data_IF_234072776908
#
_entry.id   IF_234072776908
#
_cell.length_a   1.000
_cell.length_b   1.000
_cell.length_c   1.000
_cell.angle_alpha   90.00
_cell.angle_beta   90.00
_cell.angle_gamma   90.00
#
_symmetry.space_group_name_H-M   'P 1'
#
loop_
_entity.id
_entity.type
_entity.pdbx_description
1 polymer ?
#
# COMPACT_ATOMS: atom_id res chain seq x y z
N UNK A 1 -16.78 4.45 17.80
CA UNK A 1 -17.67 4.50 17.50
C UNK A 1 -18.50 2.64 16.70
N UNK A 2 -17.66 2.82 15.95
CA UNK A 2 -18.06 1.13 14.94
C UNK A 2 -18.33 -0.22 16.24
N UNK A 3 -17.51 -0.32 17.35
CA UNK A 3 -17.63 -1.28 19.00
C UNK A 3 -19.19 -0.75 19.36
N UNK A 4 -19.50 0.75 19.19
CA UNK A 4 -20.68 1.50 20.08
C UNK A 4 -21.83 0.77 18.91
N UNK A 5 -21.93 0.89 17.72
CA UNK A 5 -22.90 0.45 16.77
C UNK A 5 -23.18 -0.55 16.62
N UNK A 6 -21.95 -1.50 16.93
CA UNK A 6 -22.33 -3.08 16.71
C UNK A 6 -22.87 -3.35 17.96
N UNK A 7 -23.07 -2.78 19.77
CA UNK A 7 -23.52 -3.20 20.34
C UNK A 7 -25.54 -2.65 20.15
N UNK A 8 -25.56 -1.59 19.42
CA UNK A 8 -26.61 -1.15 19.39
C UNK A 8 -27.54 -2.26 17.93
N UNK A 9 -27.10 -2.20 17.12
CA UNK A 9 -27.30 -3.48 16.06
C UNK A 9 -27.29 -4.34 16.46
N UNK A 10 -26.86 -5.57 16.94
CA UNK A 10 -27.21 -6.05 17.65
C UNK A 10 -28.73 -6.92 18.72
N UNK A 11 -28.78 -5.47 19.20
CA UNK A 11 -29.94 -5.29 20.36
C UNK A 11 -31.43 -5.13 19.64
N UNK A 12 -31.12 -4.65 18.07
CA UNK A 12 -32.09 -4.68 17.24
C UNK A 12 -32.24 -5.78 15.77
N UNK A 13 -31.51 -6.52 16.09
CA UNK A 13 -30.96 -7.54 15.20
C UNK A 13 -30.90 -7.17 13.32
N UNK A 14 -30.04 -6.52 13.71
CA UNK A 14 -29.70 -5.66 12.45
C UNK A 14 -28.26 -6.07 11.85
N UNK A 15 -28.54 -6.43 11.05
CA UNK A 15 -27.06 -7.28 10.51
C UNK A 15 -26.26 -6.03 9.92
N UNK A 16 -25.28 -5.45 10.86
CA UNK A 16 -24.15 -4.74 10.78
C UNK A 16 -23.14 -4.85 9.64
N UNK A 17 -23.18 -6.28 9.09
CA UNK A 17 -22.31 -6.24 7.42
C UNK A 17 -22.89 -5.86 6.66
N UNK A 18 -23.88 -6.17 6.27
CA UNK A 18 -24.85 -5.31 4.87
C UNK A 18 -24.88 -3.67 5.09
N UNK A 19 -24.60 -3.30 6.49
CA UNK A 19 -24.47 -1.79 6.45
C UNK A 19 -23.00 -0.84 6.37
N UNK A 20 -22.03 -1.96 6.35
CA UNK A 20 -20.81 -1.36 6.13
C UNK A 20 -19.89 -2.19 5.08
N UNK A 21 -20.50 -2.66 4.00
CA UNK A 21 -19.56 -3.00 3.24
C UNK A 21 -18.79 -2.06 2.14
N UNK A 22 -18.07 -2.72 1.66
CA UNK A 22 -17.05 -3.71 1.48
C UNK A 22 -16.14 -3.91 2.52
N UNK A 23 -16.38 -5.16 3.63
CA UNK A 23 -15.63 -5.73 4.61
C UNK A 23 -14.03 -5.78 4.40
N UNK A 24 -13.23 -5.01 3.66
CA UNK A 24 -11.91 -5.04 2.62
C UNK A 24 -11.09 -5.26 4.11
N UNK A 25 -9.94 -5.38 4.11
CA UNK A 25 -8.99 -6.05 5.04
C UNK A 25 -7.69 -5.59 3.95
N UNK A 26 -6.76 -4.31 4.19
CA UNK A 26 -5.83 -3.73 3.55
C UNK A 26 -4.31 -4.48 4.25
N UNK A 27 -3.74 -5.36 4.24
CA UNK A 27 -2.19 -5.68 5.01
C UNK A 27 -1.40 -4.76 4.16
N UNK A 28 -0.71 -4.46 5.12
CA UNK A 28 1.00 -3.60 4.58
C UNK A 28 1.92 -4.29 4.95
N UNK A 29 2.99 -4.37 4.28
CA UNK A 29 4.17 -4.73 4.61
C UNK A 29 4.88 -3.91 4.26
N UNK A 30 6.59 -3.91 5.05
CA UNK A 30 7.36 -2.90 4.23
C UNK A 30 9.04 -3.75 3.94
N UNK A 31 9.43 -4.28 5.21
CA UNK A 31 10.73 -4.91 5.00
C UNK A 31 10.04 -5.96 5.25
N UNK A 32 10.94 -6.95 4.41
CA UNK A 32 10.74 -8.86 4.60
C UNK A 32 12.34 -8.72 4.25
N UNK A 33 13.18 -9.25 5.38
CA UNK A 33 14.61 -10.23 5.51
C UNK A 33 14.81 -10.32 7.08
N UNK A 34 15.47 -10.94 6.79
CA UNK A 34 16.24 -12.05 8.50
C UNK A 34 17.46 -10.63 8.99
N UNK A 35 18.04 -9.91 7.89
CA UNK A 35 19.06 -8.92 8.63
C UNK A 35 18.11 -7.85 9.21
N UNK A 36 18.68 -7.29 10.38
CA UNK A 36 18.20 -5.71 10.62
C UNK A 36 18.91 -5.10 10.20
N UNK A 37 18.49 -4.20 9.61
CA UNK A 37 19.19 -3.22 8.57
C UNK A 37 19.59 -1.60 9.81
N UNK A 38 18.30 -1.28 10.91
CA UNK A 38 18.31 -0.53 11.48
C UNK A 38 17.54 -0.65 12.87
N UNK A 39 17.12 0.13 13.91
CA UNK A 39 16.62 0.55 14.69
C UNK A 39 14.82 0.94 14.44
N UNK A 40 14.96 1.77 13.85
CA UNK A 40 14.07 2.00 13.28
C UNK A 40 12.45 1.56 11.91
N UNK A 41 14.12 0.71 11.27
CA UNK A 41 13.09 -0.23 10.26
C UNK A 41 12.52 -1.33 11.11
N UNK A 42 13.22 -1.83 11.78
CA UNK A 42 13.03 -3.62 13.14
C UNK A 42 11.59 -3.33 13.43
N UNK A 43 10.87 -2.21 13.99
CA UNK A 43 9.61 -3.20 14.23
C UNK A 43 8.64 -2.96 12.76
N UNK A 44 8.59 -2.65 11.62
CA UNK A 44 8.25 -2.71 10.08
C UNK A 44 8.71 -4.14 9.98
N UNK A 45 9.46 -4.58 9.82
CA UNK A 45 10.08 -6.17 9.37
C UNK A 45 9.48 -7.31 10.05
N UNK A 46 9.56 -8.08 8.70
CA UNK A 46 9.05 -9.55 8.81
C UNK A 46 10.04 -10.31 8.18
N UNK A 47 10.84 -11.52 9.22
CA UNK A 47 11.64 -12.68 8.82
C UNK A 47 10.72 -13.56 7.18
N UNK A 48 11.79 -13.69 6.49
CA UNK A 48 11.49 -14.55 5.42
C UNK A 48 10.75 -15.32 5.80
N UNK A 49 10.84 -16.28 6.60
CA UNK A 49 10.11 -17.67 6.91
C UNK A 49 8.69 -17.10 7.67
N UNK A 50 8.46 -15.86 8.19
CA UNK A 50 7.23 -15.19 8.72
C UNK A 50 6.63 -15.13 7.53
N UNK A 51 7.04 -14.43 6.18
CA UNK A 51 6.30 -13.84 5.08
C UNK A 51 6.22 -15.12 4.50
N UNK A 52 6.79 -16.24 4.53
CA UNK A 52 6.30 -17.49 3.89
C UNK A 52 4.78 -17.92 4.33
N UNK A 53 5.03 -18.17 5.67
CA UNK A 53 3.51 -18.51 6.62
C UNK A 53 2.04 -17.66 6.57
N UNK A 54 2.63 -16.46 6.34
CA UNK A 54 1.79 -15.77 6.15
C UNK A 54 1.37 -15.43 4.86
N UNK A 55 1.92 -15.77 3.50
CA UNK A 55 1.69 -15.93 2.30
C UNK A 55 0.65 -17.49 2.04
N UNK A 56 1.39 -18.48 2.88
CA UNK A 56 0.02 -19.42 2.68
C UNK A 56 -1.19 -19.41 3.32
N UNK A 57 -1.25 -18.64 4.63
CA UNK A 57 -2.28 -17.99 5.15
C UNK A 57 -3.06 -17.28 4.25
N UNK A 58 -2.64 -16.59 3.45
CA UNK A 58 -2.74 -15.28 3.19
C UNK A 58 -3.82 -16.04 1.13
N UNK A 59 -2.86 -16.80 1.09
CA UNK A 59 -3.73 -17.61 -0.27
C UNK A 59 -4.65 -18.68 0.15
N UNK A 60 -5.47 -18.61 1.46
CA UNK A 60 -6.68 -19.30 1.69
C UNK A 60 -7.53 -18.37 2.01
N UNK A 61 -7.56 -16.90 1.28
CA UNK A 61 -8.47 -16.02 1.71
C UNK A 61 -8.80 -15.57 0.38
N UNK A 62 -9.46 -14.61 0.34
CA UNK A 62 -10.24 -14.21 -0.68
C UNK A 62 -9.35 -12.70 -1.21
N UNK A 63 -8.12 -13.18 -1.78
CA UNK A 63 -7.13 -11.93 -1.77
C UNK A 63 -7.57 -11.22 -3.34
N UNK A 64 -7.43 -9.88 -3.27
CA UNK A 64 -7.93 -9.54 -4.70
C UNK A 64 -7.06 -8.09 -5.12
N UNK A 65 -7.01 -7.85 -6.10
CA UNK A 65 -5.93 -6.59 -6.07
C UNK A 65 -6.74 -5.23 -5.66
N UNK A 66 -6.25 -4.48 -5.48
CA UNK A 66 -6.58 -3.48 -4.22
C UNK A 66 -7.55 -3.02 -5.12
N UNK A 67 -7.49 -2.41 -6.00
CA UNK A 67 -7.86 -1.56 -7.14
C UNK A 67 -9.70 -1.87 -7.42
N UNK A 68 -9.72 -3.30 -6.94
CA UNK A 68 -11.22 -3.84 -7.72
C UNK A 68 -12.04 -4.05 -5.66
N UNK A 69 -11.34 -3.27 -4.93
CA UNK A 69 -11.90 -3.37 -3.47
C UNK A 69 -13.57 -2.76 -3.45
N UNK A 70 -13.98 -2.13 -4.65
CA UNK A 70 -15.58 -2.22 -4.52
C UNK A 70 -16.28 -2.79 -4.90
N UNK A 71 -16.00 -4.11 -5.97
CA UNK A 71 -16.85 -4.48 -6.48
C UNK A 71 -16.63 -5.81 -5.54
N UNK A 72 -15.89 -6.06 -4.32
CA UNK A 72 -15.94 -7.31 -3.07
C UNK A 72 -15.90 -6.97 -2.13
N UNK A 73 -16.96 -8.45 -1.32
CA UNK A 73 -17.63 -8.28 -0.37
C UNK A 73 -15.79 -8.81 0.71
N UNK A 74 -15.76 -8.90 1.80
CA UNK A 74 -15.02 -9.34 2.37
C UNK A 74 -13.34 -10.28 2.05
N UNK A 75 -12.92 -9.04 1.55
CA UNK A 75 -11.48 -9.69 0.78
C UNK A 75 -10.35 -8.86 1.86
N UNK A 76 -9.54 -9.58 1.54
CA UNK A 76 -7.98 -9.01 1.62
C UNK A 76 -7.29 -8.60 0.28
N UNK A 77 -6.28 -7.88 0.66
CA UNK A 77 -5.51 -6.70 -0.33
C UNK A 77 -4.04 -6.51 0.16
N UNK A 78 -3.07 -6.71 -0.49
CA UNK A 78 -1.55 -6.75 0.04
C UNK A 78 -0.75 -5.58 -0.62
N UNK A 79 -0.40 -4.90 0.29
CA UNK A 79 0.67 -3.15 -0.15
C UNK A 79 1.68 -3.25 0.31
N UNK A 80 2.96 -3.00 -0.07
CA UNK A 80 4.30 -2.97 0.48
C UNK A 80 4.31 -1.15 0.11
N UNK A 81 4.82 -0.71 0.96
CA UNK A 81 5.04 0.75 1.32
C UNK A 81 6.46 0.78 1.12
N UNK A 82 7.03 2.13 0.78
CA UNK A 82 8.42 2.55 0.35
C UNK A 82 9.06 1.63 -0.57
N UNK A 83 9.06 0.18 -0.78
CA UNK A 83 9.14 -0.46 -1.25
C UNK A 83 10.92 -1.04 -1.12
N UNK A 84 11.02 -1.43 0.01
CA UNK A 84 12.60 -1.76 0.21
C UNK A 84 13.15 -3.01 -0.43
N UNK A 85 14.61 -2.66 -0.98
CA UNK A 85 15.54 -3.67 -2.21
C UNK A 85 14.95 -5.43 -1.63
N UNK A 86 15.03 -4.86 -0.04
CA UNK A 86 14.60 -7.16 0.50
C UNK A 86 13.68 -7.37 0.41
N UNK A 87 12.25 -6.42 -0.10
CA UNK A 87 11.43 -7.16 -0.60
C UNK A 87 11.32 -7.80 -2.02
N UNK A 88 12.34 -6.92 -2.60
CA UNK A 88 12.59 -8.03 -4.02
C UNK A 88 12.91 -8.64 -3.85
N UNK A 89 13.94 -9.14 -3.51
CA UNK A 89 14.68 -10.00 -3.22
C UNK A 89 14.21 -11.15 -2.30
N UNK A 90 13.48 -11.13 -1.15
CA UNK A 90 12.86 -12.49 -0.61
C UNK A 90 11.84 -12.14 -0.46
N UNK A 91 10.49 -11.29 -0.58
CA UNK A 91 9.14 -11.41 -0.74
C UNK A 91 8.44 -11.52 -2.22
N UNK A 92 9.54 -10.98 -3.20
CA UNK A 92 8.58 -10.53 -4.64
C UNK A 92 8.67 -11.91 -5.40
N UNK A 93 9.46 -12.68 -5.21
CA UNK A 93 9.69 -14.34 -6.21
C UNK A 93 8.26 -15.14 -5.29
N UNK A 94 8.02 -15.34 -4.02
CA UNK A 94 7.28 -15.80 -3.08
C UNK A 94 5.97 -15.57 -3.49
N UNK A 95 5.77 -13.95 -3.86
CA UNK A 95 4.45 -13.61 -4.61
C UNK A 95 4.29 -14.04 -5.69
N UNK A 96 5.00 -14.22 -6.61
CA UNK A 96 4.77 -14.45 -7.80
C UNK A 96 4.48 -16.13 -7.55
N UNK A 97 5.28 -17.14 -6.76
CA UNK A 97 5.01 -17.98 -7.14
C UNK A 97 3.63 -18.47 -6.31
N UNK A 98 3.21 -17.85 -4.97
CA UNK A 98 2.02 -18.30 -5.09
C UNK A 98 0.50 -17.47 -5.51
N UNK A 99 1.12 -16.61 -6.54
CA UNK A 99 -0.50 -16.14 -7.30
C UNK A 99 -0.57 -15.15 -6.84
N UNK A 100 -0.35 -14.45 -5.46
CA UNK A 100 -1.03 -13.23 -5.02
C UNK A 100 -0.65 -12.03 -5.15
N UNK A 101 -1.87 -11.33 -5.92
CA UNK A 101 -2.20 -9.69 -6.19
C UNK A 101 -1.54 -8.90 -4.85
N UNK A 102 -0.63 -7.90 -5.60
CA UNK A 102 0.06 -6.78 -4.64
C UNK A 102 0.02 -5.20 -4.99
N UNK A 103 -0.07 -4.20 -4.06
CA UNK A 103 -0.04 -3.44 -4.66
C UNK A 103 1.27 -2.56 -4.15
N UNK A 104 2.44 -1.96 -4.87
CA UNK A 104 3.65 -1.45 -4.50
C UNK A 104 3.17 -0.06 -4.50
N UNK A 105 3.42 0.91 -3.36
CA UNK A 105 2.52 2.23 -2.81
C UNK A 105 4.31 2.79 -2.89
N UNK A 106 5.04 3.71 -4.18
CA UNK A 106 6.41 3.97 -4.20
C UNK A 106 6.82 5.03 -4.27
N UNK A 107 7.83 5.53 -3.13
CA UNK A 107 7.90 6.23 -2.98
C UNK A 107 9.24 6.91 -3.64
N UNK A 108 9.09 7.94 -4.67
CA UNK A 108 9.96 8.48 -5.60
C UNK A 108 11.60 8.95 -5.09
N UNK A 109 11.23 9.46 -4.03
CA UNK A 109 12.87 10.00 -3.83
C UNK A 109 13.51 9.09 -3.18
N UNK A 110 13.12 7.93 -2.48
CA UNK A 110 14.03 6.51 -2.84
C UNK A 110 14.46 5.37 -3.62
N UNK A 111 13.58 5.68 -4.56
CA UNK A 111 14.05 4.96 -5.89
C UNK A 111 15.75 5.20 -6.10
N UNK A 112 16.38 4.09 -6.23
CA UNK A 112 17.75 4.05 -6.49
C UNK A 112 18.83 4.88 -5.31
N UNK A 113 18.28 4.65 -4.20
CA UNK A 113 18.78 4.96 -3.07
C UNK A 113 19.22 3.80 -2.24
N UNK A 114 20.20 3.57 -1.50
CA UNK A 114 20.68 2.29 -1.02
C UNK A 114 19.60 1.85 0.04
N UNK A 115 19.52 0.52 0.11
CA UNK A 115 18.53 -0.22 0.84
C UNK A 115 16.96 -0.14 0.46
N UNK A 116 16.75 0.70 -1.41
CA UNK A 116 15.69 0.99 -1.89
C UNK A 116 15.78 0.10 -3.00
N UNK A 117 14.84 -0.13 -3.98
CA UNK A 117 14.82 -0.96 -5.44
C UNK A 117 14.87 0.31 -6.06
N UNK A 118 15.64 -0.15 -7.29
CA UNK A 118 16.30 0.97 -8.32
C UNK A 118 15.34 1.11 -9.16
N UNK A 119 15.03 2.05 -10.11
CA UNK A 119 14.29 2.59 -11.04
C UNK A 119 13.55 1.20 -12.14
N UNK A 120 15.15 -0.04 -12.68
CA UNK A 120 14.93 -1.14 -13.42
C UNK A 120 14.38 -1.76 -12.79
N UNK A 121 14.16 -2.02 -11.57
CA UNK A 121 13.91 -3.20 -11.05
C UNK A 121 12.32 -2.95 -10.83
N UNK A 122 12.06 -1.50 -10.29
CA UNK A 122 10.48 -0.71 -10.60
C UNK A 122 9.74 -1.09 -11.78
N UNK A 123 10.67 -1.07 -13.35
CA UNK A 123 9.91 -1.44 -14.45
C UNK A 123 9.71 -3.22 -14.16
N UNK A 124 10.86 -3.74 -14.11
CA UNK A 124 10.05 -5.15 -14.03
C UNK A 124 9.47 -5.35 -13.29
N UNK A 125 9.30 -5.36 -12.42
CA UNK A 125 7.74 -5.17 -11.02
C UNK A 125 6.69 -4.67 -11.77
N UNK A 126 6.84 -3.90 -12.69
CA UNK A 126 5.46 -3.08 -13.33
C UNK A 126 4.80 -4.15 -14.33
N UNK A 127 5.70 -5.27 -14.78
CA UNK A 127 5.39 -6.05 -15.92
C UNK A 127 4.60 -7.13 -15.51
N UNK A 128 5.03 -7.10 -14.23
CA UNK A 128 4.20 -8.76 -13.31
C UNK A 128 2.89 -8.18 -13.20
N UNK A 129 1.92 -9.12 -13.96
CA UNK A 129 0.21 -8.91 -13.78
C UNK A 129 -0.10 -8.78 -12.43
N UNK A 130 0.95 -9.52 -11.46
CA UNK A 130 0.17 -9.52 -9.77
C UNK A 130 0.37 -8.10 -9.35
N UNK A 131 1.42 -7.42 -9.69
CA UNK A 131 1.51 -6.01 -9.34
C UNK A 131 1.00 -4.92 -9.65
N UNK A 132 0.60 -4.10 -9.22
CA UNK A 132 0.09 -2.96 -9.63
C UNK A 132 0.79 -1.87 -9.06
N UNK A 133 1.02 -0.83 -9.47
CA UNK A 133 1.75 0.28 -9.07
C UNK A 133 1.13 1.74 -8.03
N UNK A 134 0.90 1.89 -7.14
CA UNK A 134 1.02 3.04 -6.50
C UNK A 134 1.99 3.96 -6.41
N UNK A 135 1.30 5.29 -6.03
CA UNK A 135 2.48 6.36 -5.34
C UNK A 135 2.56 6.63 -4.14
N UNK A 136 3.49 6.66 -3.60
CA UNK A 136 3.54 7.36 -1.70
C UNK A 136 4.61 8.35 -1.76
N UNK A 137 3.67 9.41 -3.10
CA UNK A 137 4.61 10.51 -2.63
C UNK A 137 5.98 10.87 -3.11
N UNK A 138 6.38 12.25 -3.34
CA UNK A 138 7.80 12.23 -3.47
C UNK A 138 9.08 12.50 -2.49
N UNK A 139 8.51 12.89 -1.26
CA UNK A 139 9.10 14.01 -0.30
C UNK A 139 8.99 12.76 0.99
N UNK A 140 8.21 11.93 1.13
CA UNK A 140 7.59 11.08 2.42
C UNK A 140 7.47 11.74 3.54
N UNK A 141 7.14 12.99 3.24
CA UNK A 141 6.64 13.76 4.53
C UNK A 141 5.08 13.70 4.49
N UNK A 142 4.83 14.74 6.10
CA UNK A 142 3.62 14.27 6.56
C UNK A 142 2.73 15.60 5.43
N UNK A 143 1.78 15.10 4.86
CA UNK A 143 0.82 16.09 4.14
C UNK A 143 0.27 16.51 4.70
N UNK A 144 0.14 16.72 6.48
CA UNK A 144 -0.88 17.63 7.30
C UNK A 144 -0.08 19.40 7.38
N UNK A 145 1.07 18.73 7.26
CA UNK A 145 2.21 19.99 7.46
C UNK A 145 2.38 20.83 6.43
N UNK A 146 1.91 20.83 5.50
CA UNK A 146 2.32 20.77 3.47
C UNK A 146 1.08 22.32 3.57
N UNK A 147 1.62 23.22 2.72
CA UNK A 147 0.72 23.93 1.91
C UNK A 147 0.41 23.18 1.02
N UNK A 148 -0.41 24.02 0.58
CA UNK A 148 -1.51 23.43 -0.45
C UNK A 148 -0.73 23.25 -1.85
N UNK A 149 0.03 24.24 -2.16
CA UNK A 149 0.73 23.86 -3.28
C UNK A 149 1.96 23.49 -3.10
N UNK A 150 2.30 22.91 -1.72
CA UNK A 150 3.65 21.77 -1.83
C UNK A 150 2.94 20.26 -1.87
N UNK A 151 1.50 19.99 -1.39
CA UNK A 151 0.65 19.07 -1.20
C UNK A 151 0.44 18.58 -2.77
N UNK A 152 0.09 19.63 -3.72
CA UNK A 152 -0.64 19.28 -4.56
C UNK A 152 0.79 19.11 -5.88
N UNK A 153 2.30 19.52 -5.63
CA UNK A 153 3.26 19.51 -6.75
C UNK A 153 3.57 17.79 -5.79
N UNK A 154 3.72 17.78 -4.80
CA UNK A 154 4.18 16.43 -4.35
C UNK A 154 3.23 15.27 -5.18
N UNK A 155 1.92 15.29 -4.97
CA UNK A 155 0.83 14.51 -5.73
C UNK A 155 0.97 14.59 -7.31
N UNK A 156 1.63 15.57 -7.56
CA UNK A 156 1.73 15.42 -9.19
C UNK A 156 3.03 15.29 -9.70
N UNK A 157 3.78 15.34 -9.44
CA UNK A 157 5.07 15.54 -9.60
C UNK A 157 5.60 13.75 -9.13
N UNK A 158 4.94 13.26 -8.20
CA UNK A 158 5.56 11.69 -7.94
C UNK A 158 4.24 10.67 -9.14
N UNK A 159 3.21 10.99 -9.52
CA UNK A 159 2.60 10.42 -10.59
C UNK A 159 3.21 10.57 -11.65
N UNK A 160 3.64 11.87 -11.97
CA UNK A 160 4.40 12.09 -13.40
C UNK A 160 5.06 11.14 -13.39
N UNK A 161 6.52 11.04 -12.55
CA UNK A 161 7.70 10.45 -12.58
C UNK A 161 7.77 9.19 -12.33
N UNK A 162 6.64 8.74 -11.50
CA UNK A 162 6.45 7.10 -11.20
C UNK A 162 5.92 6.78 -13.19
N UNK A 163 5.27 7.38 -13.60
CA UNK A 163 4.61 7.10 -15.34
C UNK A 163 5.22 7.22 -15.93
N UNK A 164 6.61 7.89 -15.99
CA UNK A 164 7.24 8.13 -17.11
C UNK A 164 8.15 7.09 -16.89
N UNK A 165 8.59 6.43 -15.51
CA UNK A 165 9.33 5.31 -15.42
C UNK A 165 8.78 3.57 -16.06
N UNK A 166 7.72 3.67 -15.65
CA UNK A 166 7.17 2.37 -15.53
C UNK A 166 6.02 2.44 -17.68
N UNK A 167 6.08 3.70 -18.09
CA UNK A 167 4.80 3.58 -19.19
C UNK A 167 3.52 3.53 -19.26
N UNK A 168 2.85 3.41 -17.87
CA UNK A 168 1.72 2.98 -17.59
C UNK A 168 0.98 4.56 -16.32
N UNK A 169 -0.30 4.13 -16.62
CA UNK A 169 -1.09 4.94 -15.79
C UNK A 169 -0.33 4.71 -14.07
N UNK A 170 -0.61 5.37 -13.16
CA UNK A 170 -0.53 5.38 -11.77
C UNK A 170 -1.94 5.94 -11.61
N UNK A 171 -2.40 5.29 -10.45
CA UNK A 171 -4.10 5.71 -10.48
C UNK A 171 -4.42 5.63 -8.98
N UNK A 172 -3.42 4.97 -7.98
CA UNK A 172 -3.64 5.08 -6.46
C UNK A 172 -2.52 5.68 -5.66
N UNK A 173 -2.95 6.17 -4.77
CA UNK A 173 -1.80 7.08 -4.02
C UNK A 173 -2.07 6.28 -2.15
N UNK A 174 -1.01 6.49 -1.83
CA UNK A 174 -0.99 5.76 0.03
C UNK A 174 -0.27 7.43 0.59
N UNK A 175 -0.54 7.69 1.20
CA UNK A 175 -0.54 8.55 2.32
C UNK A 175 0.94 8.24 3.36
N UNK A 176 2.10 8.68 3.16
CA UNK A 176 3.08 8.36 4.17
C UNK A 176 2.65 8.80 5.76
N UNK A 177 3.04 7.51 6.02
CA UNK A 177 2.41 7.37 7.96
C UNK A 177 1.15 7.01 8.36
N UNK A 178 0.01 6.92 7.09
CA UNK A 178 -1.37 6.33 6.91
C UNK A 178 -2.21 7.37 7.71
N UNK A 179 -1.86 7.76 8.61
CA UNK A 179 -2.92 8.56 9.91
C UNK A 179 -3.35 9.65 9.67
N UNK A 180 -4.39 9.96 9.90
CA UNK A 180 -5.44 11.30 10.18
C UNK A 180 -4.71 12.19 10.56
N UNK A 181 -4.06 12.61 11.25
CA UNK A 181 -3.50 13.66 11.87
C UNK A 181 -1.96 13.79 10.39
N UNK A 182 -1.50 12.63 10.06
CA UNK A 182 -0.39 13.27 9.08
C UNK A 182 -0.90 13.03 7.67
N UNK A 183 -1.87 12.66 7.53
CA UNK A 183 -2.83 12.68 5.97
C UNK A 183 -2.78 14.32 5.90
N UNK A 184 -4.20 14.94 7.04
CA UNK A 184 -4.89 15.97 6.81
C UNK A 184 -5.94 16.05 6.17
N UNK A 185 -6.99 16.16 6.38
CA UNK A 185 -8.68 16.45 6.46
C UNK A 185 -8.32 16.96 4.53
N UNK A 186 -7.86 18.04 4.67
CA UNK A 186 -8.35 18.43 3.07
C UNK A 186 -7.24 17.76 2.17
N UNK A 187 -6.35 17.39 2.14
CA UNK A 187 -5.61 16.65 1.48
C UNK A 187 -6.31 14.76 0.64
N UNK A 188 -6.42 14.44 1.38
CA UNK A 188 -7.32 13.50 0.78
C UNK A 188 -8.29 13.59 -0.34
N UNK A 189 -9.31 15.13 -0.63
CA UNK A 189 -9.62 15.16 -1.70
C UNK A 189 -8.29 16.06 -2.60
N UNK A 190 -7.84 16.50 -2.28
CA UNK A 190 -6.91 17.20 -3.05
C UNK A 190 -5.88 15.68 -4.05
N UNK A 191 -5.90 14.59 -3.10
CA UNK A 191 -5.27 13.17 -3.43
C UNK A 191 -6.00 12.61 -4.67
N UNK A 192 -7.40 12.64 -4.17
CA UNK A 192 -8.87 12.34 -5.18
C UNK A 192 -8.91 13.16 -6.37
N UNK A 193 -8.68 14.09 -6.47
CA UNK A 193 -8.47 15.24 -7.67
C UNK A 193 -7.16 15.00 -8.77
N UNK A 194 -6.59 14.13 -7.99
CA UNK A 194 -4.52 13.75 -9.01
C UNK A 194 -4.36 12.54 -9.37
N UNK A 195 -5.55 11.32 -8.20
CA UNK A 195 -5.38 9.88 -8.44
C UNK A 195 -7.17 9.61 -8.40
N UNK A 196 -7.70 8.45 -9.05
CA UNK A 196 -9.11 7.70 -9.04
C UNK A 196 -9.06 6.62 -8.03
#
# INVERSE_FOLDING_TARGET
LRRFMGKCCHLFHINVSKIFAPQGRVLMLHWVGDEIQDEETEPYRISTEQCRRFLVWLKSKNTIRLENWEREEDFYALTIDDVPENFYYNAYPLLKEASIPFTLFVNVSLLNKDGFITKEQLVEMSKCELCTIGSHGVSHGEFALFSWKQALRDLKDSKCELEQIIGKPVEMFAFPYGSYYACGYANKHLAGDVYK
#
